data_IF_567111458931
#
_entry.id   IF_567111458931
#
_cell.length_a   1.000
_cell.length_b   1.000
_cell.length_c   1.000
_cell.angle_alpha   90.00
_cell.angle_beta   90.00
_cell.angle_gamma   90.00
#
_symmetry.space_group_name_H-M   'P 1'
#
loop_
_entity.id
_entity.type
_entity.pdbx_description
1 polymer ?
#
# COMPACT_ATOMS: atom_id res chain seq x y z
N UNK A 1 -4.63 -1.90 8.41
CA UNK A 1 -4.82 -3.03 8.51
C UNK A 1 -5.86 -3.77 7.92
N UNK A 2 -5.79 -4.85 7.35
CA UNK A 2 -6.37 -5.88 6.49
C UNK A 2 -5.88 -6.65 5.51
N UNK A 3 -6.62 -8.15 5.71
CA UNK A 3 -6.03 -9.35 4.91
C UNK A 3 -5.38 -8.74 3.37
N UNK A 4 -4.71 -9.58 2.73
CA UNK A 4 -4.74 -9.50 1.41
C UNK A 4 -5.59 -9.16 0.55
N UNK A 5 -5.86 -8.34 -0.49
CA UNK A 5 -6.71 -8.52 -1.48
C UNK A 5 -7.90 -7.39 -0.66
N UNK A 6 -7.65 -6.73 0.52
CA UNK A 6 -8.81 -5.98 1.04
C UNK A 6 -8.92 -4.03 0.54
N UNK A 7 -7.97 -4.30 -0.22
CA UNK A 7 -7.91 -2.47 -0.75
C UNK A 7 -6.86 -1.70 0.00
N UNK A 8 -6.18 -2.23 0.84
CA UNK A 8 -5.35 -1.57 2.19
C UNK A 8 -4.15 -0.64 1.47
N UNK A 9 -3.91 -1.44 0.28
CA UNK A 9 -2.95 -0.46 -0.68
C UNK A 9 -3.36 0.71 -1.38
N UNK A 10 -4.12 -0.29 -2.12
CA UNK A 10 -4.71 0.63 -2.98
C UNK A 10 -5.75 1.96 -2.42
N UNK A 11 -6.06 2.10 -1.31
CA UNK A 11 -6.24 2.86 -0.53
C UNK A 11 -5.03 3.97 -0.34
N UNK A 12 -4.17 3.22 0.26
CA UNK A 12 -2.82 4.10 0.70
C UNK A 12 -2.70 4.83 -0.49
N UNK A 13 -2.57 4.21 -2.13
CA UNK A 13 -2.04 5.15 -2.83
C UNK A 13 -3.27 6.15 -3.60
N UNK A 14 -4.63 5.87 -3.46
CA UNK A 14 -5.55 6.96 -3.58
C UNK A 14 -5.10 7.88 -2.38
N UNK A 15 -4.83 7.98 -1.21
CA UNK A 15 -4.84 8.68 -0.34
C UNK A 15 -3.44 9.86 -0.54
N UNK A 16 -1.71 8.92 -1.15
CA UNK A 16 -0.62 9.43 -1.49
C UNK A 16 -1.34 10.38 -2.97
N UNK A 17 -2.32 10.12 -3.69
CA UNK A 17 -2.06 10.67 -4.78
C UNK A 17 -3.54 12.10 -4.15
N UNK A 18 -4.27 11.87 -3.47
CA UNK A 18 -4.61 12.99 -3.07
C UNK A 18 -4.39 14.45 -2.25
N UNK A 19 -2.92 13.59 -1.60
CA UNK A 19 -2.07 14.70 -1.36
C UNK A 19 -1.14 15.18 -1.85
N UNK A 20 -1.33 14.80 -3.44
CA UNK A 20 0.09 14.85 -4.55
C UNK A 20 -0.69 15.74 -5.65
N UNK A 21 -1.74 15.39 -6.19
CA UNK A 21 -2.47 16.24 -7.30
C UNK A 21 -2.34 17.21 -7.26
N UNK A 22 -2.24 18.22 -8.14
CA UNK A 22 -2.36 19.50 -8.12
C UNK A 22 -3.89 19.68 -8.87
N UNK A 23 -4.84 18.46 -9.35
CA UNK A 23 -5.77 19.47 -9.93
C UNK A 23 -7.06 19.37 -8.74
N UNK A 24 -8.29 19.92 -9.31
CA UNK A 24 -9.13 20.77 -8.68
C UNK A 24 -9.75 19.47 -7.97
N UNK A 25 -10.37 18.67 -8.61
CA UNK A 25 -10.57 17.10 -8.64
C UNK A 25 -9.56 16.50 -7.68
N UNK A 26 -8.88 16.57 -6.75
CA UNK A 26 -7.90 15.08 -6.77
C UNK A 26 -8.54 14.15 -6.02
N UNK A 27 -7.89 13.07 -6.16
CA UNK A 27 -7.10 12.53 -7.65
C UNK A 27 -7.96 12.73 -8.36
N UNK A 28 -7.36 13.05 -9.66
CA UNK A 28 -7.60 12.82 -11.72
C UNK A 28 -7.64 11.95 -11.55
N UNK A 29 -6.68 11.00 -11.10
CA UNK A 29 -6.33 9.45 -12.01
C UNK A 29 -5.64 9.70 -13.40
N UNK A 30 -5.57 10.41 -13.92
CA UNK A 30 -5.48 11.03 -15.20
C UNK A 30 -3.52 11.37 -15.49
N UNK A 31 -3.48 12.65 -14.47
CA UNK A 31 -2.09 12.98 -14.67
C UNK A 31 -0.96 12.52 -14.95
N UNK A 32 0.10 12.95 -14.96
CA UNK A 32 1.15 12.70 -14.85
C UNK A 32 1.83 11.99 -12.88
N UNK A 33 1.83 12.73 -12.13
CA UNK A 33 1.60 12.47 -11.35
C UNK A 33 1.03 11.43 -10.33
N UNK A 34 -0.64 11.60 -10.64
CA UNK A 34 -1.17 9.41 -10.32
C UNK A 34 -1.00 8.80 -10.81
N UNK A 35 -0.49 8.50 -12.47
CA UNK A 35 0.24 7.64 -12.85
C UNK A 35 1.59 7.09 -12.09
N UNK A 36 2.34 8.61 -11.80
CA UNK A 36 3.68 7.50 -11.20
C UNK A 36 3.55 7.25 -9.78
N UNK A 37 2.49 7.66 -9.35
CA UNK A 37 2.14 6.82 -7.83
C UNK A 37 1.76 5.42 -8.35
N UNK A 38 0.97 5.38 -9.30
CA UNK A 38 0.44 4.15 -9.69
C UNK A 38 1.48 2.95 -9.73
N UNK A 39 2.63 3.73 -10.89
CA UNK A 39 3.72 2.86 -11.08
C UNK A 39 4.85 2.53 -10.43
N UNK A 40 4.87 3.08 -8.87
CA UNK A 40 6.06 3.44 -7.52
C UNK A 40 6.67 4.40 -8.30
N UNK A 41 6.72 4.80 -8.65
CA UNK A 41 7.87 6.13 -9.58
C UNK A 41 7.89 7.36 -9.54
N UNK A 42 6.76 8.13 -8.82
CA UNK A 42 6.98 9.22 -8.55
C UNK A 42 7.70 9.70 -7.11
N UNK A 43 8.80 10.85 -7.23
CA UNK A 43 9.40 11.33 -6.58
C UNK A 43 9.45 11.52 -5.34
N UNK A 44 8.16 11.92 -4.87
CA UNK A 44 7.88 12.19 -3.91
C UNK A 44 6.53 11.07 -2.60
N UNK A 45 6.89 10.11 -3.40
CA UNK A 45 6.10 8.58 -2.98
C UNK A 45 6.97 7.75 -2.71
N UNK A 46 7.64 7.59 -1.87
CA UNK A 46 8.30 6.08 -1.48
C UNK A 46 7.31 4.56 -1.01
N UNK A 47 8.00 3.79 -1.86
CA UNK A 47 6.94 2.44 -2.25
C UNK A 47 8.15 1.38 -1.21
N UNK A 48 7.95 1.18 0.04
CA UNK A 48 8.70 -0.09 0.49
C UNK A 48 7.72 -1.28 0.32
N UNK A 49 8.30 -2.38 0.41
CA UNK A 49 7.92 -3.61 0.07
C UNK A 49 8.75 -4.80 1.07
N UNK A 50 8.40 -5.87 1.53
CA UNK A 50 9.58 -6.56 1.51
C UNK A 50 10.27 -7.61 0.66
N UNK A 51 11.34 -7.15 1.04
CA UNK A 51 12.44 -8.48 0.01
C UNK A 51 12.97 -9.73 0.64
N UNK A 52 12.24 -10.36 -0.40
CA UNK A 52 11.70 -12.38 0.60
C UNK A 52 10.41 -11.76 1.20
N UNK A 53 10.80 -12.02 2.41
CA UNK A 53 9.65 -12.39 3.65
C UNK A 53 9.38 -11.43 4.63
N UNK A 54 10.72 -10.41 4.67
CA UNK A 54 10.76 -9.35 5.43
C UNK A 54 11.02 -7.80 4.73
N UNK A 55 11.16 -7.16 5.65
CA UNK A 55 11.45 -5.53 5.57
C UNK A 55 12.52 -4.94 6.41
N UNK A 56 14.07 -5.05 6.10
CA UNK A 56 14.98 -4.88 6.81
C UNK A 56 15.25 -2.97 7.34
N UNK A 57 16.13 -3.21 8.40
CA UNK A 57 16.21 -1.24 8.42
C UNK A 57 17.26 -0.91 8.28
N UNK A 58 17.74 -1.19 6.66
CA UNK A 58 18.46 -0.66 5.67
C UNK A 58 17.51 -0.36 4.76
N UNK A 59 16.18 -0.42 4.04
CA UNK A 59 15.44 -0.09 3.21
C UNK A 59 14.51 1.18 4.11
N UNK A 60 14.39 1.20 5.37
CA UNK A 60 13.93 2.17 6.14
C UNK A 60 14.73 3.21 6.23
N UNK A 61 16.31 3.31 6.46
CA UNK A 61 17.04 4.20 6.63
C UNK A 61 17.28 4.58 5.42
N UNK A 62 17.50 4.19 4.24
CA UNK A 62 17.38 4.98 2.85
C UNK A 62 16.40 5.43 2.49
N UNK A 63 15.17 5.08 2.68
CA UNK A 63 14.17 6.11 2.41
C UNK A 63 13.78 7.13 3.17
N UNK A 64 14.71 7.58 4.59
CA UNK A 64 14.41 8.30 5.33
C UNK A 64 15.31 9.33 5.16
N UNK A 65 16.37 8.44 4.72
CA UNK A 65 17.83 9.83 4.18
C UNK A 65 17.41 10.20 2.99
N UNK A 66 16.57 9.63 1.65
CA UNK A 66 16.65 9.96 0.67
C UNK A 66 15.33 11.67 0.95
N UNK A 67 14.54 11.23 1.70
CA UNK A 67 13.62 12.33 1.72
C UNK A 67 13.92 13.50 2.69
N UNK A 68 15.17 13.20 3.73
CA UNK A 68 16.26 14.36 3.82
C UNK A 68 16.73 15.06 3.62
N UNK A 69 17.08 14.19 1.95
CA UNK A 69 17.82 14.98 1.18
C UNK A 69 16.95 15.73 -0.07
N UNK A 70 16.15 15.50 -0.18
CA UNK A 70 15.09 16.15 -1.07
C UNK A 70 14.03 16.87 -0.92
N UNK A 71 14.04 18.04 0.36
CA UNK A 71 13.37 18.81 0.75
C UNK A 71 12.39 19.66 -0.66
N UNK A 72 11.88 19.36 -1.13
CA UNK A 72 11.49 20.19 -2.24
C UNK A 72 10.99 21.07 -1.69
N UNK A 73 10.93 22.18 -1.71
CA UNK A 73 9.87 23.59 -1.15
C UNK A 73 8.26 22.78 -0.57
N UNK A 74 8.02 22.31 0.31
CA UNK A 74 6.39 22.55 0.75
C UNK A 74 5.49 21.67 0.08
N UNK A 75 5.91 20.63 -0.78
CA UNK A 75 5.68 19.71 -1.50
C UNK A 75 5.41 18.81 -0.13
N UNK A 76 4.70 17.72 -0.27
CA UNK A 76 3.78 16.64 0.66
C UNK A 76 5.08 15.59 0.26
N UNK A 77 5.15 14.96 1.31
CA UNK A 77 6.30 13.86 1.38
C UNK A 77 5.44 12.53 1.68
N UNK A 78 5.23 11.06 1.36
CA UNK A 78 4.54 10.40 1.56
C UNK A 78 5.20 8.97 1.31
N UNK A 79 5.18 8.45 2.31
CA UNK A 79 5.78 7.09 2.52
C UNK A 79 4.47 5.85 2.06
N UNK A 80 4.93 4.57 1.54
CA UNK A 80 3.77 3.67 1.43
C UNK A 80 4.97 2.01 2.14
N UNK A 81 3.66 1.84 2.90
CA UNK A 81 4.85 0.58 3.61
C UNK A 81 3.92 -0.88 3.63
N UNK A 82 4.10 -1.43 2.64
CA UNK A 82 3.63 -2.43 2.33
C UNK A 82 3.50 -3.44 3.27
N UNK A 83 2.94 -4.72 3.78
CA UNK A 83 3.25 -5.50 4.40
C UNK A 83 4.32 -5.24 6.12
N UNK A 84 4.29 -3.80 6.60
CA UNK A 84 4.41 -3.55 7.84
C UNK A 84 4.85 -4.30 8.62
N UNK A 85 4.24 -5.43 9.30
CA UNK A 85 4.14 -6.70 10.28
C UNK A 85 5.36 -7.44 9.70
N UNK A 86 5.74 -7.12 8.49
CA UNK A 86 7.05 -8.12 7.62
C UNK A 86 8.54 -6.86 8.36
N UNK A 87 8.19 -6.08 9.24
CA UNK A 87 9.52 -5.37 9.65
C UNK A 87 10.01 -6.00 10.82
N UNK A 88 11.24 -6.19 10.88
CA UNK A 88 12.23 -6.91 12.10
C UNK A 88 12.53 -5.33 12.94
N UNK A 89 12.02 -5.95 14.14
CA UNK A 89 12.37 -4.93 14.99
C UNK A 89 13.55 -3.43 15.15
N UNK A 90 14.80 -3.83 14.46
CA UNK A 90 15.46 -3.25 13.98
C UNK A 90 14.69 -1.95 12.71
N UNK A 91 13.89 -2.43 11.93
CA UNK A 91 13.41 -1.76 11.20
C UNK A 91 12.23 -0.39 11.75
N UNK A 92 11.57 -1.56 12.60
CA UNK A 92 10.26 -0.88 13.04
C UNK A 92 11.25 0.50 14.43
N UNK A 93 12.11 0.15 14.88
CA UNK A 93 12.44 1.31 15.57
C UNK A 93 13.55 2.16 15.01
N UNK A 94 14.04 2.11 13.48
CA UNK A 94 14.12 3.06 12.86
C UNK A 94 13.27 3.92 12.11
N UNK A 95 11.63 3.12 12.31
CA UNK A 95 10.71 4.47 11.49
C UNK A 95 9.93 5.05 12.92
N UNK A 96 10.72 3.97 14.15
CA UNK A 96 9.82 5.36 15.07
C UNK A 96 10.61 6.62 15.39
N UNK A 97 11.50 6.86 14.82
CA UNK A 97 12.46 8.20 15.02
C UNK A 97 11.61 9.13 14.06
N UNK A 98 11.47 8.21 12.69
CA UNK A 98 10.38 9.48 11.88
C UNK A 98 9.66 9.74 12.26
N UNK A 99 8.40 9.05 13.07
CA UNK A 99 6.73 9.31 13.58
C UNK A 99 6.92 10.13 14.93
N UNK A 100 8.51 9.81 15.61
CA UNK A 100 8.33 11.00 16.41
C UNK A 100 8.71 12.62 16.07
N UNK A 101 9.42 12.49 15.18
CA UNK A 101 9.58 14.12 14.48
C UNK A 101 9.23 14.31 13.31
N UNK A 102 7.70 14.78 13.50
CA UNK A 102 6.64 15.03 12.13
C UNK A 102 7.08 16.31 11.44
N UNK A 103 7.53 16.09 10.50
CA UNK A 103 7.60 17.06 10.02
C UNK A 103 5.96 17.49 8.81
N UNK A 104 5.59 18.76 9.20
CA UNK A 104 4.02 19.18 8.60
C UNK A 104 3.45 18.29 7.11
N UNK A 105 3.94 17.94 6.64
CA UNK A 105 4.12 18.14 5.34
C UNK A 105 4.35 15.99 4.62
N UNK A 106 5.15 15.32 5.87
CA UNK A 106 5.39 14.04 5.77
C UNK A 106 4.54 13.28 6.22
N UNK A 107 4.01 12.26 5.25
CA UNK A 107 2.60 11.51 5.74
C UNK A 107 2.83 10.05 5.77
N UNK A 108 3.06 8.94 6.79
CA UNK A 108 3.20 7.50 6.28
C UNK A 108 2.04 6.66 6.50
N UNK A 109 1.70 5.98 5.28
CA UNK A 109 0.60 4.77 5.22
C UNK A 109 1.49 3.83 5.73
N UNK A 110 0.88 2.60 6.67
CA UNK A 110 1.75 1.68 6.84
C UNK A 110 0.37 0.52 6.63
N UNK A 111 0.29 -0.69 5.81
CA UNK A 111 -0.43 -1.50 5.32
C UNK A 111 -0.41 -3.00 6.17
N UNK A 112 -0.77 -3.37 6.66
CA UNK A 112 -0.30 -4.73 6.86
C UNK A 112 -1.76 -5.78 7.57
N UNK A 113 -1.42 -6.92 7.20
CA UNK A 113 -2.58 -8.05 7.90
C UNK A 113 -2.76 -8.53 9.07
N UNK A 114 -1.75 -8.15 9.89
CA UNK A 114 -1.15 -8.05 11.65
C UNK A 114 -1.02 -7.05 12.05
N UNK A 115 -1.75 -6.05 12.54
CA UNK A 115 -0.93 -5.31 12.95
C UNK A 115 -0.32 -5.35 14.36
N UNK A 116 -1.01 -6.25 15.48
CA UNK A 116 -0.57 -6.63 16.36
C UNK A 116 1.26 -7.54 16.48
N UNK A 117 1.70 -6.96 15.37
CA UNK A 117 3.09 -7.92 15.12
C UNK A 117 4.06 -6.46 15.36
N UNK A 118 3.50 -4.97 14.77
CA UNK A 118 3.78 -3.86 15.21
C UNK A 118 3.89 -3.45 16.45
N UNK A 119 5.06 -2.85 16.85
CA UNK A 119 5.58 -2.22 18.39
C UNK A 119 4.29 -1.55 18.50
N UNK A 120 3.71 -1.52 19.78
CA UNK A 120 2.62 -0.50 20.45
C UNK A 120 2.96 0.77 20.11
N UNK A 121 4.15 1.39 20.31
CA UNK A 121 4.92 2.62 19.95
C UNK A 121 4.75 3.47 18.90
N UNK A 122 4.71 2.31 17.29
CA UNK A 122 3.85 3.08 15.92
C UNK A 122 2.59 2.83 16.41
N UNK A 123 1.84 1.51 16.42
CA UNK A 123 0.49 1.41 16.63
C UNK A 123 -0.20 2.93 17.18
N UNK A 124 0.04 3.03 18.58
CA UNK A 124 0.37 4.30 18.92
C UNK A 124 -0.23 5.74 18.49
N UNK A 125 1.18 5.87 17.62
CA UNK A 125 1.05 6.88 16.68
C UNK A 125 0.43 6.90 14.82
N UNK A 126 -0.02 6.23 15.45
CA UNK A 126 -0.85 5.53 13.90
C UNK A 126 -2.33 5.47 13.93
N UNK A 127 -3.14 6.42 13.55
CA UNK A 127 -4.87 6.24 13.35
C UNK A 127 -4.65 4.58 12.72
N UNK A 128 -6.09 3.82 13.03
CA UNK A 128 -5.33 2.70 13.02
C UNK A 128 -6.84 2.46 11.59
N UNK A 129 -7.01 1.99 10.48
CA UNK A 129 -8.32 1.90 9.54
C UNK A 129 -8.20 0.39 9.38
N UNK A 130 -9.26 -0.36 9.92
CA UNK A 130 -9.80 -1.77 9.74
C UNK A 130 -10.18 -2.01 8.53
N UNK A 131 -10.15 -2.88 7.51
CA UNK A 131 -10.30 -2.93 5.90
C UNK A 131 -10.84 -4.43 6.22
N UNK A 132 -12.44 -4.71 5.81
CA UNK A 132 -12.34 -6.10 5.82
C UNK A 132 -12.81 -6.07 4.46
N UNK A 133 -12.52 -7.70 4.51
CA UNK A 133 -12.60 -8.77 3.77
C UNK A 133 -13.44 -8.63 2.62
N UNK A 134 -13.12 -8.49 1.34
CA UNK A 134 -14.29 -8.12 -0.19
C UNK A 134 -15.01 -9.48 -0.07
N UNK A 135 -16.32 -8.99 -0.22
CA UNK A 135 -17.41 -10.36 -0.19
C UNK A 135 -17.01 -10.91 -1.86
N UNK A 136 -16.89 -12.10 -1.39
CA UNK A 136 -16.38 -13.16 -2.79
C UNK A 136 -17.46 -12.66 -4.06
N UNK A 137 -18.68 -12.51 -4.08
CA UNK A 137 -19.80 -12.14 -4.83
C UNK A 137 -18.82 -10.83 -5.62
N UNK A 138 -18.43 -9.63 -4.71
CA UNK A 138 -17.50 -8.66 -5.30
C UNK A 138 -16.74 -8.82 -6.70
N UNK A 139 -15.62 -9.99 -6.12
CA UNK A 139 -14.49 -10.48 -6.69
C UNK A 139 -15.26 -11.21 -8.31
N UNK A 140 -16.12 -12.25 -7.83
CA UNK A 140 -16.98 -12.56 -8.79
C UNK A 140 -17.31 -11.77 -10.23
N UNK A 141 -18.02 -10.70 -9.27
CA UNK A 141 -18.73 -9.83 -10.58
C UNK A 141 -17.53 -9.05 -11.41
N UNK A 142 -16.32 -8.87 -10.61
CA UNK A 142 -15.14 -8.09 -11.39
C UNK A 142 -14.82 -9.18 -12.13
N UNK A 143 -14.37 -10.08 -12.24
CA UNK A 143 -13.94 -11.55 -12.71
C UNK A 143 -14.57 -11.49 -14.17
N UNK A 144 -16.14 -11.72 -14.33
CA UNK A 144 -17.08 -11.43 -15.04
C UNK A 144 -16.89 -10.33 -16.18
N UNK A 145 -16.65 -9.04 -15.36
CA UNK A 145 -16.85 -7.86 -16.02
C UNK A 145 -15.31 -7.49 -17.02
N UNK A 146 -14.32 -8.15 -16.17
CA UNK A 146 -13.00 -9.14 -16.97
C UNK A 146 -13.29 -10.12 -18.20
N UNK A 147 -14.39 -10.75 -18.25
CA UNK A 147 -14.66 -11.87 -19.31
C UNK A 147 -14.43 -12.88 -19.20
N UNK A 148 -14.21 -13.29 -17.89
CA UNK A 148 -14.15 -14.73 -17.10
C UNK A 148 -15.18 -15.30 -16.90
N UNK A 149 -15.37 -16.68 -17.44
CA UNK A 149 -16.30 -17.29 -17.64
C UNK A 149 -17.52 -17.58 -15.73
N UNK A 150 -18.13 -17.46 -15.66
CA UNK A 150 -19.35 -17.86 -14.33
C UNK A 150 -18.53 -18.60 -13.54
N UNK A 151 -18.20 -19.50 -14.01
CA UNK A 151 -18.30 -21.30 -13.13
C UNK A 151 -16.46 -20.50 -12.54
N UNK A 152 -16.13 -20.23 -13.30
CA UNK A 152 -14.24 -20.37 -13.24
C UNK A 152 -14.16 -19.04 -12.45
N UNK A 153 -14.96 -17.99 -12.47
CA UNK A 153 -14.73 -16.90 -11.44
C UNK A 153 -15.72 -16.87 -9.89
N UNK A 154 -16.76 -18.12 -10.28
CA UNK A 154 -17.48 -18.47 -9.00
C UNK A 154 -15.95 -19.18 -8.48
N UNK A 155 -15.72 -20.15 -8.72
CA UNK A 155 -14.30 -21.15 -8.45
C UNK A 155 -13.37 -20.22 -7.66
N UNK A 156 -12.40 -19.08 -8.69
CA UNK A 156 -11.39 -18.50 -8.49
C UNK A 156 -11.77 -17.63 -6.96
N UNK A 157 -12.84 -16.92 -7.09
CA UNK A 157 -13.39 -15.88 -6.32
C UNK A 157 -13.65 -16.81 -4.84
N UNK A 158 -13.14 -18.14 -4.80
CA UNK A 158 -12.79 -18.81 -3.44
C UNK A 158 -11.55 -19.01 -3.25
N UNK A 159 -10.61 -18.75 -3.92
CA UNK A 159 -9.54 -18.99 -3.76
C UNK A 159 -8.46 -17.62 -3.50
N UNK A 160 -8.94 -16.72 -3.96
CA UNK A 160 -8.06 -15.76 -3.58
C UNK A 160 -9.37 -14.55 -3.17
N UNK A 161 -9.13 -13.64 -2.58
CA UNK A 161 -9.59 -12.20 -2.28
C UNK A 161 -9.17 -11.02 -3.27
N UNK A 162 -8.01 -10.98 -4.01
CA UNK A 162 -6.84 -10.57 -5.28
C UNK A 162 -7.52 -10.74 -6.37
N UNK A 163 -7.94 -9.24 -7.26
CA UNK A 163 -8.25 -9.93 -8.69
C UNK A 163 -6.78 -9.91 -9.66
N UNK A 164 -5.59 -9.47 -9.24
CA UNK A 164 -4.38 -9.59 -9.97
C UNK A 164 -4.22 -11.38 -9.91
N UNK A 165 -4.15 -12.03 -8.36
CA UNK A 165 -3.71 -13.14 -8.02
C UNK A 165 -4.71 -14.14 -8.88
N UNK A 166 -6.01 -13.87 -8.88
CA UNK A 166 -7.44 -14.15 -9.33
C UNK A 166 -6.76 -14.59 -11.23
N UNK A 167 -6.57 -13.60 -11.31
CA UNK A 167 -6.40 -13.26 -13.41
C UNK A 167 -5.20 -14.32 -13.61
N UNK A 168 -4.18 -14.29 -12.59
CA UNK A 168 -2.79 -15.31 -12.94
C UNK A 168 -3.34 -16.19 -12.63
N UNK A 169 -3.87 -17.04 -11.55
CA UNK A 169 -4.31 -18.41 -11.40
C UNK A 169 -5.19 -18.70 -12.85
N UNK A 170 -5.99 -18.08 -13.81
CA UNK A 170 -7.04 -18.01 -14.61
C UNK A 170 -6.19 -18.19 -16.24
N UNK A 171 -4.47 -17.15 -16.35
CA UNK A 171 -3.87 -16.99 -16.97
C UNK A 171 -2.68 -18.51 -17.36
N UNK A 172 -2.38 -19.05 -16.37
CA UNK A 172 -1.39 -19.94 -16.03
C UNK A 172 -2.42 -21.23 -16.31
N UNK A 173 -3.66 -21.59 -16.16
CA UNK A 173 -4.10 -22.44 -16.72
C UNK A 173 -4.58 -23.51 -15.36
N UNK A 174 -4.50 -22.90 -14.21
CA UNK A 174 -4.06 -23.54 -13.23
C UNK A 174 -5.55 -24.30 -12.38
N UNK A 175 -6.74 -24.05 -13.33
CA UNK A 175 -7.79 -23.77 -13.14
C UNK A 175 -8.67 -23.71 -14.15
#
# INVERSE_FOLDING_TARGET
DGEAGTGSIDAAKYMAKKLICKKDNAPCMSCGDCKRIDSNTHLNVLYIEPIGDIIKKEQIENVIHEFSMSSLDGMAQVYIIKDADKMNVAAQNSLLKFLEEPNPNHFAFLTTSNYKRLLDTIVSRCQLIHFKPIPKKYLMEKLIDYGVEVDISYIVSHLTSEVDVAMKYIEEGTI
#
